data_IF_928497332314
#
_entry.id   IF_928497332314
#
_cell.length_a   1.000
_cell.length_b   1.000
_cell.length_c   1.000
_cell.angle_alpha   90.00
_cell.angle_beta   90.00
_cell.angle_gamma   90.00
#
_symmetry.space_group_name_H-M   'P 1'
#
loop_
_entity.id
_entity.type
_entity.pdbx_description
1 polymer ?
#
# COMPACT_ATOMS: atom_id res chain seq x y z
N UNK A 1 7.08 -15.84 20.50
CA UNK A 1 6.52 -16.77 19.25
C UNK A 1 7.06 -15.03 17.94
N UNK A 2 7.49 -15.46 17.10
CA UNK A 2 8.01 -14.59 16.24
C UNK A 2 7.10 -14.43 15.06
N UNK A 3 6.56 -12.73 14.82
CA UNK A 3 5.80 -12.64 14.16
C UNK A 3 6.11 -12.50 12.47
N UNK A 4 5.33 -13.68 11.52
CA UNK A 4 5.90 -12.87 10.31
C UNK A 4 5.16 -12.27 9.43
N UNK A 5 5.49 -11.28 8.68
CA UNK A 5 5.32 -10.41 8.29
C UNK A 5 5.61 -10.11 6.97
N UNK A 6 4.73 -9.35 5.61
CA UNK A 6 5.27 -9.53 4.78
C UNK A 6 5.58 -7.81 4.60
N UNK A 7 7.33 -7.73 3.97
CA UNK A 7 7.55 -6.42 4.16
C UNK A 7 7.55 -6.02 2.29
N UNK A 8 6.76 -5.15 1.94
CA UNK A 8 6.81 -4.97 0.33
C UNK A 8 7.52 -2.98 0.00
N UNK A 9 8.81 -2.68 0.23
CA UNK A 9 9.34 -1.62 0.38
C UNK A 9 8.86 -0.37 -0.48
N UNK A 10 8.27 -0.95 -1.86
CA UNK A 10 7.90 -0.16 -2.42
C UNK A 10 8.46 0.95 -3.51
N UNK A 11 8.40 1.77 -4.21
CA UNK A 11 9.03 2.50 -5.15
C UNK A 11 9.36 4.19 -4.60
N UNK A 12 10.13 4.86 -4.78
CA UNK A 12 10.56 6.35 -4.87
C UNK A 12 10.95 6.56 -3.15
N UNK A 13 10.23 6.96 -2.43
CA UNK A 13 10.81 7.31 -0.81
C UNK A 13 10.79 5.63 -0.08
N UNK A 14 9.92 4.66 -0.92
CA UNK A 14 9.46 3.78 0.07
C UNK A 14 10.57 2.88 0.74
N UNK A 15 11.78 2.72 0.23
CA UNK A 15 12.91 1.75 0.75
C UNK A 15 13.76 2.49 1.33
N UNK A 16 13.52 3.59 1.76
CA UNK A 16 14.30 4.91 3.29
C UNK A 16 13.28 4.52 4.37
N UNK A 17 12.22 4.53 3.72
CA UNK A 17 10.66 4.78 5.13
C UNK A 17 10.82 3.50 5.79
N UNK A 18 11.07 2.40 4.55
CA UNK A 18 11.02 0.63 5.50
C UNK A 18 12.64 0.69 6.14
N UNK A 19 13.21 0.52 5.29
CA UNK A 19 14.28 0.96 6.59
C UNK A 19 14.34 1.52 7.76
N UNK A 20 13.91 2.74 7.82
CA UNK A 20 13.94 3.40 9.17
C UNK A 20 12.54 3.02 9.74
N UNK A 21 11.84 2.40 9.25
CA UNK A 21 10.70 1.27 9.80
C UNK A 21 11.31 0.36 10.75
N UNK A 22 12.19 -0.57 10.14
CA UNK A 22 12.67 -1.78 10.85
C UNK A 22 13.55 -1.46 11.95
N UNK A 23 14.17 -0.09 11.96
CA UNK A 23 14.77 0.58 12.82
C UNK A 23 14.44 0.46 13.84
N UNK A 24 13.06 1.39 13.98
CA UNK A 24 11.98 1.77 15.13
C UNK A 24 11.67 0.43 15.36
N UNK A 25 10.86 -0.09 14.56
CA UNK A 25 10.52 -1.48 15.55
C UNK A 25 11.05 -2.48 16.06
N UNK A 26 12.58 -2.61 15.77
CA UNK A 26 13.41 -3.17 15.89
C UNK A 26 14.29 -2.71 17.38
N UNK A 27 13.89 -1.38 18.28
CA UNK A 27 14.04 -0.57 19.08
C UNK A 27 12.95 -0.80 20.05
N UNK A 28 11.73 -1.64 19.73
CA UNK A 28 10.91 -2.00 20.31
C UNK A 28 10.83 -3.02 21.39
N UNK A 29 11.66 -4.43 20.65
CA UNK A 29 11.98 -5.62 21.20
C UNK A 29 10.62 -6.33 20.41
N UNK A 30 9.90 -6.01 19.90
CA UNK A 30 9.01 -6.94 19.18
C UNK A 30 9.83 -7.78 18.02
N UNK A 31 10.07 -9.11 17.84
CA UNK A 31 10.29 -9.99 17.06
C UNK A 31 9.67 -10.28 16.33
N UNK A 32 10.21 -9.76 15.13
CA UNK A 32 9.07 -9.67 13.82
C UNK A 32 10.19 -10.55 12.58
N UNK A 33 10.19 -11.63 12.24
CA UNK A 33 10.28 -11.82 10.92
C UNK A 33 9.77 -11.59 9.84
N UNK A 34 10.67 -10.36 9.25
CA UNK A 34 10.35 -10.03 7.49
C UNK A 34 10.31 -10.63 6.34
N UNK A 35 9.25 -10.90 5.62
CA UNK A 35 9.63 -11.72 4.33
C UNK A 35 9.60 -10.57 3.55
N UNK A 36 10.56 -10.43 2.93
CA UNK A 36 10.79 -9.08 2.06
C UNK A 36 10.12 -9.45 0.70
N UNK A 37 8.95 -8.76 -0.26
CA UNK A 37 8.51 -9.18 -1.64
C UNK A 37 8.77 -7.73 -2.28
N UNK A 38 8.89 -7.38 -3.15
CA UNK A 38 9.19 -6.35 -4.04
C UNK A 38 7.73 -6.10 -5.20
N UNK A 39 6.86 -4.90 -5.30
CA UNK A 39 6.09 -4.84 -6.16
C UNK A 39 6.20 -3.27 -6.41
N UNK A 40 5.78 -3.17 -7.09
CA UNK A 40 5.82 -1.30 -8.17
C UNK A 40 6.44 -1.57 -9.77
N UNK A 41 6.84 -0.38 -9.55
CA UNK A 41 7.40 -0.26 -11.14
C UNK A 41 8.79 -1.10 -11.83
N UNK A 42 10.05 -1.23 -10.60
CA UNK A 42 10.90 -2.05 -10.26
C UNK A 42 11.28 -3.60 -10.91
N UNK A 43 9.66 -4.15 -10.52
CA UNK A 43 9.38 -5.08 -10.81
C UNK A 43 9.20 -5.46 -12.05
N UNK A 44 8.37 -4.40 -12.86
CA UNK A 44 7.99 -5.00 -14.01
C UNK A 44 8.60 -5.46 -15.35
N UNK A 45 9.85 -4.77 -15.42
CA UNK A 45 10.92 -5.15 -16.34
C UNK A 45 11.40 -7.00 -16.24
N UNK A 46 11.48 -7.33 -14.51
CA UNK A 46 11.81 -8.85 -14.40
C UNK A 46 10.94 -9.54 -14.81
N UNK A 47 8.97 -9.48 -14.48
CA UNK A 47 8.17 -9.97 -14.28
C UNK A 47 7.31 -9.67 -15.13
N UNK A 48 7.04 -8.64 -15.87
CA UNK A 48 6.44 -7.98 -16.88
C UNK A 48 4.86 -7.81 -16.36
N UNK A 49 5.11 -7.70 -15.09
CA UNK A 49 3.40 -7.38 -14.11
C UNK A 49 4.08 -6.27 -13.05
N UNK A 50 3.50 -5.32 -12.80
CA UNK A 50 4.06 -4.83 -11.10
C UNK A 50 3.64 -5.25 -10.42
N UNK A 51 2.87 -6.35 -10.16
CA UNK A 51 2.62 -7.36 -9.51
C UNK A 51 2.32 -8.72 -9.33
N UNK A 52 3.57 -8.78 -9.14
CA UNK A 52 3.81 -10.70 -9.02
C UNK A 52 2.77 -11.33 -8.28
N UNK A 53 2.07 -12.51 -8.67
CA UNK A 53 1.39 -13.54 -7.78
C UNK A 53 2.13 -14.13 -6.25
N UNK A 54 3.25 -13.96 -6.54
CA UNK A 54 3.43 -14.49 -5.23
C UNK A 54 3.82 -13.38 -3.93
N UNK A 55 3.92 -12.14 -4.57
CA UNK A 55 3.70 -11.18 -3.43
C UNK A 55 2.04 -11.11 -2.70
N UNK A 56 1.46 -11.73 -3.61
CA UNK A 56 -0.60 -11.54 -3.09
C UNK A 56 -0.27 -12.45 -2.19
N UNK A 57 0.77 -13.74 -3.13
CA UNK A 57 0.39 -14.93 -2.07
C UNK A 57 1.47 -15.27 -0.36
N UNK A 58 1.72 -14.33 -0.44
CA UNK A 58 3.23 -13.74 0.29
C UNK A 58 2.15 -13.45 1.82
N UNK A 59 0.98 -12.32 1.18
CA UNK A 59 0.30 -11.59 2.24
C UNK A 59 -1.12 -12.15 2.50
N UNK A 60 -1.40 -13.24 1.87
CA UNK A 60 -2.44 -14.38 2.35
C UNK A 60 -1.65 -15.09 3.33
N UNK A 61 -0.61 -15.52 3.08
CA UNK A 61 -0.07 -16.37 3.88
C UNK A 61 0.63 -15.99 5.27
N UNK A 62 0.95 -14.83 5.46
CA UNK A 62 1.41 -14.04 6.57
C UNK A 62 0.13 -13.43 6.70
N UNK A 63 -0.71 -12.83 6.46
CA UNK A 63 -2.17 -12.17 7.21
C UNK A 63 -1.57 -10.96 7.11
N UNK A 64 -0.48 -10.35 7.67
CA UNK A 64 -0.25 -9.06 7.51
C UNK A 64 0.75 -8.31 6.89
N UNK A 65 1.08 -7.32 5.84
CA UNK A 65 1.83 -7.08 5.40
C UNK A 65 1.75 -5.45 5.54
N UNK A 66 3.32 -4.72 5.15
CA UNK A 66 3.31 -3.54 5.52
C UNK A 66 4.30 -2.98 4.22
N UNK A 67 3.33 -1.96 3.48
CA UNK A 67 4.05 -1.33 2.48
C UNK A 67 4.53 -0.27 2.52
N UNK A 68 5.55 0.48 1.83
CA UNK A 68 6.04 1.79 1.26
C UNK A 68 5.17 1.71 -0.13
N UNK A 69 4.99 3.40 -0.06
CA UNK A 69 4.38 3.56 -1.11
C UNK A 69 5.10 2.91 -2.74
N UNK A 70 3.97 2.90 -3.31
CA UNK A 70 4.17 2.17 -4.96
C UNK A 70 4.07 3.43 -6.26
N UNK A 71 4.53 3.46 -7.26
CA UNK A 71 4.18 4.30 -8.21
C UNK A 71 2.77 3.48 -8.88
N UNK A 72 2.09 4.72 -9.18
CA UNK A 72 1.39 3.83 -10.22
C UNK A 72 1.25 5.14 -11.28
N UNK A 73 1.79 4.95 -13.26
CA UNK A 73 1.65 6.05 -13.98
C UNK A 73 0.29 6.53 -14.11
N UNK A 74 0.54 7.55 -14.50
CA UNK A 74 -0.25 8.58 -14.73
C UNK A 74 -0.76 8.56 -15.98
N UNK A 75 -2.21 7.95 -16.61
CA UNK A 75 -3.21 8.31 -18.20
C UNK A 75 -2.76 7.29 -18.87
N UNK A 76 -1.53 6.08 -19.18
CA UNK A 76 -1.04 5.26 -19.47
C UNK A 76 -0.89 4.14 -18.17
N UNK A 77 -1.19 2.70 -19.14
CA UNK A 77 -0.35 1.55 -18.04
C UNK A 77 -1.61 0.90 -17.45
N UNK A 78 -1.29 0.22 -16.56
CA UNK A 78 -1.85 -0.74 -15.55
C UNK A 78 -2.72 -0.42 -14.50
N UNK A 79 -3.17 -1.28 -14.65
CA UNK A 79 -4.69 -0.74 -12.98
C UNK A 79 -3.81 -0.89 -11.96
N UNK A 80 -3.67 -0.04 -11.18
CA UNK A 80 -2.98 0.49 -10.58
C UNK A 80 -2.61 -0.67 -8.72
N UNK A 81 -1.56 -0.91 -8.52
CA UNK A 81 -1.15 -2.10 -7.79
C UNK A 81 -1.77 -2.06 -6.66
N UNK A 82 -1.90 -0.77 -5.75
CA UNK A 82 -2.91 -0.61 -4.62
C UNK A 82 -3.84 -1.36 -4.86
N UNK A 83 -4.51 -0.57 -5.92
CA UNK A 83 -6.27 -1.07 -6.15
C UNK A 83 -6.02 -2.57 -5.99
N UNK A 84 -5.28 -3.40 -6.82
CA UNK A 84 -5.56 -4.63 -7.54
C UNK A 84 -5.03 -5.34 -6.12
N UNK A 85 -4.07 -5.10 -5.12
CA UNK A 85 -3.89 -5.49 -3.71
C UNK A 85 -4.75 -5.57 -3.04
N UNK A 86 -6.00 -4.64 -3.10
CA UNK A 86 -6.82 -4.39 -1.61
C UNK A 86 -8.08 -5.78 -2.60
N UNK A 87 -8.55 -5.65 -3.81
CA UNK A 87 -9.66 -6.13 -4.29
C UNK A 87 -8.84 -7.46 -4.27
N UNK A 88 -7.63 -8.16 -4.53
CA UNK A 88 -6.91 -9.54 -4.92
C UNK A 88 -7.41 -10.15 -3.11
N UNK A 89 -6.84 -9.29 -2.08
CA UNK A 89 -7.12 -9.50 -0.55
C UNK A 89 -8.49 -9.26 0.20
N UNK A 90 -9.79 -8.66 -0.36
CA UNK A 90 -10.61 -8.53 0.01
C UNK A 90 -10.32 -7.41 1.21
N UNK A 91 -9.27 -6.24 0.87
CA UNK A 91 -9.20 -5.24 1.92
C UNK A 91 -10.72 -3.80 1.83
N UNK A 92 -11.68 -4.40 2.27
CA UNK A 92 -12.72 -3.35 2.39
C UNK A 92 -12.52 -2.38 3.11
N UNK A 93 -12.04 -2.06 3.94
CA UNK A 93 -12.01 -0.99 4.85
C UNK A 93 -10.57 -0.42 4.49
N UNK A 94 -10.45 1.17 4.38
CA UNK A 94 -9.73 1.38 4.84
C UNK A 94 -9.63 2.75 5.28
N UNK A 95 -9.08 2.69 6.90
CA UNK A 95 -9.04 3.23 8.10
C UNK A 95 -8.02 4.36 8.07
N UNK A 96 -8.33 5.33 8.03
CA UNK A 96 -7.13 6.94 8.17
C UNK A 96 -7.72 7.56 9.54
N UNK A 97 -7.08 7.18 10.36
CA UNK A 97 -7.16 7.88 11.79
C UNK A 97 -6.27 9.37 11.71
N UNK A 98 -6.69 10.43 11.86
CA UNK A 98 -6.04 11.94 11.91
C UNK A 98 -6.31 12.23 13.37
N UNK A 99 -5.14 12.30 13.89
CA UNK A 99 -5.03 12.81 15.24
C UNK A 99 -4.03 14.41 15.48
N UNK A 100 -3.88 15.22 16.19
CA UNK A 100 -3.20 16.35 16.29
C UNK A 100 -1.60 15.66 16.98
N UNK A 101 -0.59 16.28 16.69
CA UNK A 101 0.69 15.84 17.19
C UNK A 101 1.43 16.66 17.88
N UNK A 102 1.61 16.31 18.67
CA UNK A 102 2.45 17.57 20.00
C UNK A 102 3.99 17.86 19.27
N UNK A 103 3.99 19.42 18.87
CA UNK A 103 4.83 19.72 18.49
C UNK A 103 4.88 19.81 16.74
N UNK A 104 3.80 19.11 16.13
CA UNK A 104 3.77 19.55 14.92
C UNK A 104 2.90 20.79 14.57
N UNK A 105 3.72 21.71 13.58
CA UNK A 105 2.32 22.70 13.76
C UNK A 105 1.88 23.14 12.47
N UNK A 106 0.39 23.11 13.20
CA UNK A 106 -1.03 23.30 12.30
C UNK A 106 -2.00 24.21 12.59
N UNK A 107 -2.57 24.46 11.35
CA UNK A 107 -3.87 25.75 11.55
C UNK A 107 -4.94 25.42 13.02
N UNK A 108 -4.75 23.76 12.80
CA UNK A 108 -5.90 23.29 13.80
C UNK A 108 -5.85 22.62 14.90
N UNK A 109 -5.90 22.74 16.10
CA UNK A 109 -6.00 21.66 17.09
C UNK A 109 -6.85 20.63 18.04
N UNK A 110 -6.52 19.85 18.40
CA UNK A 110 -7.31 18.83 19.14
C UNK A 110 -7.97 18.34 18.24
N UNK A 111 -7.64 17.77 16.93
CA UNK A 111 -8.08 16.87 16.41
C UNK A 111 -7.92 15.73 16.82
N UNK A 112 -8.92 14.73 16.38
CA UNK A 112 -9.16 13.17 16.74
C UNK A 112 -9.90 12.59 16.18
N UNK A 113 -9.91 11.94 14.79
CA UNK A 113 -10.71 11.50 14.09
C UNK A 113 -10.33 9.92 13.41
N UNK A 114 -11.57 9.29 12.49
CA UNK A 114 -10.80 8.31 11.83
C UNK A 114 -11.97 8.60 10.58
N UNK A 115 -11.18 8.51 9.54
CA UNK A 115 -11.60 8.11 8.56
C UNK A 115 -12.56 6.73 7.95
N UNK A 116 -13.72 6.42 8.26
CA UNK A 116 -13.77 5.25 7.43
C UNK A 116 -14.28 5.06 6.16
N UNK A 117 -13.41 4.67 5.10
CA UNK A 117 -13.53 4.35 3.63
C UNK A 117 -13.67 3.36 2.98
N UNK A 118 -14.76 3.29 2.60
CA UNK A 118 -14.48 2.13 0.74
C UNK A 118 -13.63 1.86 0.28
N UNK A 119 -12.83 0.81 -0.12
CA UNK A 119 -11.38 0.89 -0.83
C UNK A 119 -11.91 -0.89 -1.57
N UNK A 120 -13.15 -1.20 -2.01
CA UNK A 120 -12.50 -2.27 -3.12
C UNK A 120 -13.70 -1.88 -4.06
N UNK A 121 -14.75 -1.04 -4.37
CA UNK A 121 -15.73 -0.52 -5.46
C UNK A 121 -15.41 0.92 -5.38
N UNK A 122 -16.86 1.75 -5.84
CA UNK A 122 -16.69 3.19 -6.35
C UNK A 122 -16.24 3.04 -7.57
N UNK A 123 -15.98 4.62 -8.46
CA UNK A 123 -15.28 5.03 -9.08
C UNK A 123 -13.81 4.11 -9.61
N UNK A 124 -13.31 4.06 -8.26
CA UNK A 124 -11.78 3.19 -8.15
C UNK A 124 -11.80 1.60 -8.69
N UNK A 125 -13.31 1.63 -8.93
CA UNK A 125 -13.29 0.00 -9.64
C UNK A 125 -12.47 -0.08 -10.98
N UNK A 126 -12.18 0.84 -12.26
CA UNK A 126 -11.69 1.36 -13.29
C UNK A 126 -12.61 0.61 -14.61
N UNK A 127 -13.98 0.84 -14.63
CA UNK A 127 -14.67 0.57 -15.29
C UNK A 127 -14.72 1.35 -16.05
N UNK A 128 -14.08 2.12 -17.30
CA UNK A 128 -14.51 3.12 -18.47
C UNK A 128 -14.29 2.10 -19.42
N UNK A 129 -15.00 3.23 -20.19
CA UNK A 129 -15.29 3.06 -21.62
C UNK A 129 -15.85 4.47 -22.57
N UNK A 130 -15.30 4.82 -23.71
CA UNK A 130 -15.20 5.77 -24.17
C UNK A 130 -16.64 5.57 -24.86
N UNK A 131 -16.98 6.52 -25.19
CA UNK A 131 -19.08 7.02 -26.09
C UNK A 131 -18.12 7.78 -27.09
N UNK A 132 -18.11 7.65 -28.45
CA UNK A 132 -17.34 8.07 -29.29
C UNK A 132 -15.89 8.11 -29.20
N UNK A 133 -15.52 9.24 -30.24
CA UNK A 133 -14.05 9.59 -30.12
C UNK A 133 -13.49 10.75 -29.06
N UNK A 134 -14.27 11.20 -28.86
CA UNK A 134 -14.06 12.57 -27.98
C UNK A 134 -14.49 12.18 -25.90
N UNK A 135 -15.28 11.56 -25.68
CA UNK A 135 -15.94 11.11 -24.65
C UNK A 135 -15.41 9.48 -23.73
N UNK A 136 -15.24 9.96 -22.73
CA UNK A 136 -15.13 8.58 -22.33
C UNK A 136 -15.63 8.94 -20.68
#
# INVERSE_FOLDING_TARGET
>A
MSHRVTLIPGDGTGPELAAALETVIAATGVDIEWERQDAGLDVMEAYGTPLPDHVVESVRRNRVAIKGPITTPVGSGFRSVNVALRKALDLYACLRPARSIAGVRSRFQDIDLVVVRENTEDLYAGVEHMVGDDAA
#
